data_IF_600230942986
#
_entry.id   IF_600230942986
#
_cell.length_a   1.000
_cell.length_b   1.000
_cell.length_c   1.000
_cell.angle_alpha   90.00
_cell.angle_beta   90.00
_cell.angle_gamma   90.00
#
_symmetry.space_group_name_H-M   'P 1'
#
loop_
_entity.id
_entity.type
_entity.pdbx_description
1 polymer ?
#
# COMPACT_ATOMS: atom_id res chain seq x y z
N UNK A 1 0.02 -5.75 7.00
CA UNK A 1 -1.27 -4.75 6.49
C UNK A 1 -0.86 -4.68 5.03
N UNK A 2 -1.90 -4.78 4.10
CA UNK A 2 -1.96 -5.02 2.65
C UNK A 2 -2.57 -3.02 2.14
N UNK A 3 -1.58 -2.73 1.10
CA UNK A 3 -1.67 -1.78 0.79
C UNK A 3 -2.81 -1.62 -0.71
N UNK A 4 -3.84 -0.96 -0.82
CA UNK A 4 -5.14 -0.95 -1.95
C UNK A 4 -5.64 0.57 -2.19
N UNK A 5 -5.50 0.43 -3.57
CA UNK A 5 -5.76 1.96 -4.52
C UNK A 5 -7.42 1.54 -4.67
N UNK A 6 -8.06 2.97 -3.62
CA UNK A 6 -9.50 2.67 -2.93
C UNK A 6 -10.28 2.97 -5.05
N UNK A 7 -9.55 3.95 -5.64
CA UNK A 7 -10.29 3.97 -6.74
C UNK A 7 -10.72 2.68 -8.08
N UNK A 8 -9.59 1.92 -7.68
CA UNK A 8 -9.59 0.60 -8.90
C UNK A 8 -9.71 -0.88 -7.95
N UNK A 9 -9.55 -0.50 -6.89
CA UNK A 9 -9.90 -1.42 -5.52
C UNK A 9 -8.72 -2.57 -6.11
N UNK A 10 -7.40 -1.77 -6.88
CA UNK A 10 -6.26 -2.97 -6.51
C UNK A 10 -5.48 -3.08 -5.43
N UNK A 11 -4.94 -3.93 -5.21
CA UNK A 11 -4.02 -4.12 -4.08
C UNK A 11 -2.61 -3.76 -4.50
N UNK A 12 -1.70 -2.99 -3.95
CA UNK A 12 -1.30 -2.50 -4.45
C UNK A 12 0.45 -3.64 -3.78
N UNK A 13 0.19 -4.20 -2.92
CA UNK A 13 0.92 -4.47 -1.90
C UNK A 13 0.39 -5.32 -0.43
N UNK A 14 1.08 -5.98 -0.09
CA UNK A 14 1.10 -6.42 1.06
C UNK A 14 2.05 -7.19 1.97
N UNK A 15 2.40 -7.09 3.35
CA UNK A 15 3.49 -7.13 3.97
C UNK A 15 4.52 -6.64 3.38
N UNK A 16 5.36 -7.17 3.01
CA UNK A 16 6.54 -6.76 2.66
C UNK A 16 7.00 -6.84 0.90
N UNK A 17 6.02 -7.28 0.41
CA UNK A 17 5.75 -7.87 -0.85
C UNK A 17 4.61 -6.91 -1.81
N UNK A 18 5.36 -6.12 -2.68
CA UNK A 18 4.24 -6.09 -4.05
C UNK A 18 3.80 -6.35 -5.00
N UNK A 19 2.78 -6.17 -4.85
CA UNK A 19 1.82 -7.25 -5.92
C UNK A 19 1.60 -6.41 -7.22
N UNK A 20 1.66 -5.18 -7.07
CA UNK A 20 1.43 -4.00 -8.67
C UNK A 20 2.86 -4.28 -9.17
N UNK A 21 3.29 -4.20 -10.25
CA UNK A 21 4.24 -4.37 -11.56
C UNK A 21 5.12 -2.67 -11.18
N UNK A 22 4.01 -1.85 -11.04
CA UNK A 22 4.56 -0.47 -11.18
C UNK A 22 6.21 -0.34 -10.33
N UNK A 23 7.05 0.20 -11.14
CA UNK A 23 8.93 0.14 -10.49
C UNK A 23 8.56 1.23 -9.67
N UNK A 24 7.93 2.20 -9.69
CA UNK A 24 7.82 3.37 -8.70
C UNK A 24 7.25 3.58 -7.58
N UNK A 25 6.33 2.61 -7.13
CA UNK A 25 5.89 1.82 -6.10
C UNK A 25 6.98 1.14 -5.29
N UNK A 26 6.86 1.26 -4.10
CA UNK A 26 8.14 0.36 -3.12
C UNK A 26 7.33 0.44 -1.79
N UNK A 27 7.62 -0.40 -1.23
CA UNK A 27 7.37 -0.33 0.34
C UNK A 27 8.42 -0.39 1.24
N UNK A 28 8.42 0.11 2.10
CA UNK A 28 9.24 0.22 4.08
C UNK A 28 8.77 -0.25 4.85
N UNK A 29 9.36 -1.07 5.61
CA UNK A 29 9.27 -1.67 6.64
C UNK A 29 10.30 -1.00 7.65
N UNK A 30 9.55 -0.14 8.96
CA UNK A 30 11.05 -0.38 9.92
C UNK A 30 11.01 -1.24 11.09
N UNK A 31 10.91 -2.45 11.05
CA UNK A 31 10.88 -3.57 11.90
C UNK A 31 10.18 -3.43 12.88
N UNK A 32 9.24 -2.42 13.05
CA UNK A 32 8.02 -2.63 14.36
C UNK A 32 6.78 -2.60 13.48
N UNK A 33 6.23 -1.67 13.75
CA UNK A 33 4.69 -2.31 13.06
C UNK A 33 4.02 -0.86 12.27
N UNK A 34 4.94 -0.34 11.00
CA UNK A 34 4.40 0.54 10.18
C UNK A 34 4.91 0.30 8.93
N UNK A 35 4.00 -0.18 7.91
CA UNK A 35 4.56 0.10 6.91
C UNK A 35 4.33 1.27 5.79
N UNK A 36 5.28 1.60 5.30
CA UNK A 36 5.13 2.67 4.65
C UNK A 36 5.01 2.49 3.21
N UNK A 37 4.44 2.55 2.15
CA UNK A 37 3.74 2.96 1.02
C UNK A 37 4.57 4.08 0.45
N UNK A 38 5.96 4.50 -0.62
CA UNK A 38 6.61 5.00 -1.20
C UNK A 38 6.41 5.29 -2.78
N UNK A 39 5.79 6.40 -3.36
CA UNK A 39 5.64 6.38 -4.78
C UNK A 39 6.65 7.31 -5.13
N UNK A 40 7.74 6.79 -6.42
CA UNK A 40 8.55 8.09 -6.53
C UNK A 40 7.91 8.38 -8.19
N UNK A 41 8.42 9.96 -8.55
CA UNK A 41 7.66 10.41 -9.85
C UNK A 41 6.12 10.19 -9.99
N UNK A 42 5.90 10.91 -8.49
CA UNK A 42 4.48 11.21 -8.46
C UNK A 42 4.02 11.97 -9.82
N UNK A 43 3.10 10.98 -10.58
CA UNK A 43 2.10 11.43 -11.61
C UNK A 43 0.95 12.06 -11.20
N UNK A 44 0.32 12.57 -11.93
CA UNK A 44 -1.30 13.38 -11.69
C UNK A 44 -2.12 11.77 -11.92
N UNK A 45 -1.89 11.13 -12.72
CA UNK A 45 -2.85 9.87 -12.64
C UNK A 45 -2.47 8.79 -10.97
N UNK A 46 -1.41 9.42 -10.38
CA UNK A 46 -1.14 8.46 -8.83
C UNK A 46 -2.02 9.17 -8.15
N UNK A 47 -3.09 10.64 -7.69
CA UNK A 47 -4.29 11.08 -7.24
C UNK A 47 -4.90 9.96 -6.88
N UNK A 48 -5.58 9.94 -6.07
CA UNK A 48 -6.50 9.23 -5.55
C UNK A 48 -6.18 8.48 -3.78
N UNK A 49 -7.15 7.93 -3.30
CA UNK A 49 -7.39 7.13 -1.77
C UNK A 49 -6.29 5.63 -2.06
N UNK A 50 -5.44 6.43 -1.03
CA UNK A 50 -4.66 4.86 -0.58
C UNK A 50 -5.31 4.52 0.80
N UNK A 51 -5.65 3.07 0.94
CA UNK A 51 -6.03 2.61 1.90
C UNK A 51 -5.45 1.43 2.82
N UNK A 52 -4.63 1.45 3.72
CA UNK A 52 -4.01 0.31 4.76
C UNK A 52 -5.00 -0.25 5.37
N UNK A 53 -4.76 -1.43 4.96
CA UNK A 53 -5.89 -2.61 5.45
C UNK A 53 -5.09 -3.46 6.43
N UNK A 54 -5.07 -3.97 7.58
CA UNK A 54 -4.66 -4.87 9.00
C UNK A 54 -5.66 -5.66 9.00
N UNK A 55 -4.47 -6.92 8.28
CA UNK A 55 -5.12 -7.91 8.52
C UNK A 55 -4.90 -8.76 9.86
N UNK A 56 -5.39 -8.05 10.78
CA UNK A 56 -5.24 -8.56 12.47
C UNK A 56 -6.33 -9.88 12.19
N UNK A 57 -6.86 -10.87 12.80
CA UNK A 57 -8.09 -11.63 13.49
C UNK A 57 -8.16 -10.65 14.57
N UNK A 58 -9.58 -9.89 14.45
CA UNK A 58 -10.33 -9.71 13.20
C UNK A 58 -9.89 -8.26 12.75
N UNK A 59 -10.51 -8.42 11.17
CA UNK A 59 -9.56 -7.13 10.66
C UNK A 59 -10.07 -5.94 11.05
N UNK A 60 -9.07 -4.84 11.22
CA UNK A 60 -9.23 -3.77 11.44
C UNK A 60 -8.84 -2.53 10.24
N UNK A 61 -9.48 -1.78 9.83
CA UNK A 61 -9.40 -0.66 9.63
C UNK A 61 -9.34 0.78 9.66
N UNK A 62 -8.15 1.24 10.00
CA UNK A 62 -7.86 2.71 10.25
C UNK A 62 -8.39 3.89 9.29
#
# INVERSE_FOLDING_TARGET
>A
VAWIKSDSRAILAIQNHMVTHNPRLSITHNGHNTWRLHISNVQQNDSGTYMCQINTDPMRSI
#
